data_IF_553016368351
#
_entry.id   IF_553016368351
#
_cell.length_a   1.000
_cell.length_b   1.000
_cell.length_c   1.000
_cell.angle_alpha   90.00
_cell.angle_beta   90.00
_cell.angle_gamma   90.00
#
_symmetry.space_group_name_H-M   'P 1'
#
loop_
_entity.id
_entity.type
_entity.pdbx_description
1 polymer ?
#
# COMPACT_ATOMS: atom_id res chain seq x y z
N UNK A 1 -10.72 -7.67 -25.90
CA UNK A 1 -11.71 -6.17 -25.18
C UNK A 1 -11.77 -7.21 -23.62
N UNK A 2 -12.42 -7.39 -22.88
CA UNK A 2 -12.68 -8.05 -21.42
C UNK A 2 -11.07 -7.98 -20.86
N UNK A 3 -10.41 -8.98 -21.62
CA UNK A 3 -9.24 -9.69 -21.13
C UNK A 3 -7.84 -8.27 -21.26
N UNK A 4 -7.94 -7.68 -22.20
CA UNK A 4 -6.70 -6.52 -22.33
C UNK A 4 -7.21 -5.34 -21.54
N UNK A 5 -8.57 -5.51 -21.24
CA UNK A 5 -8.80 -3.96 -20.16
C UNK A 5 -8.04 -5.00 -18.82
N UNK A 6 -8.41 -6.18 -18.87
CA UNK A 6 -7.80 -6.66 -17.15
C UNK A 6 -6.25 -6.43 -16.95
N UNK A 7 -5.92 -6.78 -18.17
CA UNK A 7 -4.53 -6.94 -18.13
C UNK A 7 -3.92 -5.45 -18.09
N UNK A 8 -4.42 -4.88 -18.23
CA UNK A 8 -4.34 -3.27 -18.18
C UNK A 8 -4.24 -2.76 -16.43
N UNK A 9 -5.67 -3.03 -16.16
CA UNK A 9 -5.45 -2.70 -14.32
C UNK A 9 -4.83 -3.54 -13.52
N UNK A 10 -4.01 -5.06 -14.13
CA UNK A 10 -3.77 -5.98 -12.88
C UNK A 10 -1.92 -5.08 -13.43
N UNK A 11 -1.55 -4.86 -14.54
CA UNK A 11 -0.48 -4.27 -14.65
C UNK A 11 -0.10 -2.50 -14.07
N UNK A 12 -1.60 -1.72 -13.97
CA UNK A 12 -1.10 -0.51 -12.72
C UNK A 12 -1.41 -1.07 -11.37
N UNK A 13 -1.66 -2.02 -10.87
CA UNK A 13 -1.60 -1.97 -9.87
C UNK A 13 -0.41 -3.18 -9.07
N UNK A 14 0.68 -3.66 -10.34
CA UNK A 14 1.50 -4.79 -9.86
C UNK A 14 2.32 -3.30 -9.10
N UNK A 15 2.48 -2.40 -8.69
CA UNK A 15 3.38 -1.62 -7.76
C UNK A 15 2.66 -1.58 -6.05
N UNK A 16 1.59 -2.05 -6.39
CA UNK A 16 0.52 -1.48 -5.29
C UNK A 16 0.41 -2.74 -4.19
N UNK A 17 0.24 -2.23 -2.69
CA UNK A 17 -0.39 -2.91 -1.63
C UNK A 17 -1.07 -3.03 -1.33
N UNK A 18 -2.42 -3.35 -0.43
CA UNK A 18 -3.26 -3.05 0.01
C UNK A 18 -3.17 -3.47 1.91
N UNK A 19 -3.00 -2.29 2.22
CA UNK A 19 -3.09 -3.05 3.94
C UNK A 19 -4.43 -2.81 4.67
N UNK A 20 -4.67 -3.73 4.80
CA UNK A 20 -6.70 -3.99 5.37
C UNK A 20 -6.69 -3.92 6.55
N UNK A 21 -8.07 -3.24 6.87
CA UNK A 21 -8.53 -3.20 8.46
C UNK A 21 -7.75 -2.30 9.22
N UNK A 22 -7.00 -1.24 8.69
CA UNK A 22 -6.62 -0.19 8.93
C UNK A 22 -7.62 0.84 9.81
N UNK A 23 -7.70 1.19 11.67
CA UNK A 23 -8.70 2.17 11.65
C UNK A 23 -7.92 3.80 11.66
N UNK A 24 -9.22 4.10 11.02
CA UNK A 24 -8.85 6.06 10.73
C UNK A 24 -8.65 6.88 12.19
N UNK A 25 -7.42 7.25 12.25
CA UNK A 25 -7.05 8.57 13.04
C UNK A 25 -7.52 10.01 12.35
N UNK A 26 -8.24 10.85 13.04
CA UNK A 26 -7.99 12.27 12.82
C UNK A 26 -6.35 12.49 12.90
N UNK A 27 -6.04 13.79 11.71
CA UNK A 27 -4.80 13.68 10.98
C UNK A 27 -3.79 13.18 10.90
N UNK A 28 -3.78 11.64 10.81
CA UNK A 28 -2.91 10.48 10.53
C UNK A 28 -2.01 11.17 9.44
N UNK A 29 -0.55 10.88 9.61
CA UNK A 29 -0.09 10.16 8.11
C UNK A 29 -0.20 9.08 7.78
N UNK A 30 -0.36 9.11 6.75
CA UNK A 30 -0.44 7.38 6.04
C UNK A 30 0.49 6.89 6.09
N UNK A 31 1.92 8.16 5.16
CA UNK A 31 3.13 7.58 4.82
C UNK A 31 3.78 7.59 6.04
N UNK A 32 3.55 7.92 7.51
CA UNK A 32 4.54 7.35 8.42
C UNK A 32 3.67 5.64 9.09
N UNK A 33 1.87 5.76 9.19
CA UNK A 33 2.13 4.43 9.33
C UNK A 33 2.37 3.35 8.21
N UNK A 34 2.50 3.68 6.85
CA UNK A 34 3.23 3.03 5.95
C UNK A 34 4.78 2.32 6.33
N UNK A 35 5.29 3.25 7.03
CA UNK A 35 6.70 3.57 7.45
C UNK A 35 6.61 2.71 8.74
N UNK A 36 6.09 2.82 9.64
CA UNK A 36 5.77 2.04 10.94
C UNK A 36 5.33 0.65 11.22
N UNK A 37 4.80 0.07 9.41
CA UNK A 37 4.27 -1.08 9.79
C UNK A 37 5.67 -1.71 8.68
N UNK A 38 6.43 -1.01 7.62
CA UNK A 38 7.36 -1.59 7.36
C UNK A 38 8.84 -1.85 8.85
N UNK A 39 9.06 -1.15 9.35
CA UNK A 39 9.85 -0.96 10.90
C UNK A 39 9.30 -2.44 11.15
N UNK A 40 8.63 -2.80 11.14
CA UNK A 40 7.88 -4.02 12.17
C UNK A 40 8.08 -5.49 11.59
N UNK A 41 8.31 -5.41 10.36
CA UNK A 41 8.79 -6.14 9.39
C UNK A 41 10.18 -6.15 8.65
N UNK A 42 11.28 -5.63 9.77
CA UNK A 42 12.58 -5.06 9.44
C UNK A 42 12.82 -4.74 8.19
N UNK A 43 12.06 -3.77 7.82
CA UNK A 43 11.95 -2.71 6.35
C UNK A 43 12.26 -1.72 6.55
N UNK A 44 13.64 -1.42 6.12
CA UNK A 44 13.76 0.34 6.37
C UNK A 44 12.51 1.02 4.72
N UNK A 45 11.85 1.52 4.98
CA UNK A 45 11.38 2.15 4.05
C UNK A 45 11.27 3.83 4.16
N UNK A 46 12.24 4.66 3.26
CA UNK A 46 12.12 6.21 2.79
C UNK A 46 10.97 6.73 2.22
N UNK A 47 10.27 7.58 2.08
CA UNK A 47 9.36 8.62 1.74
C UNK A 47 9.13 8.70 0.18
N UNK A 48 10.63 8.20 -0.27
CA UNK A 48 10.98 8.57 -1.56
C UNK A 48 10.14 7.23 -2.35
N UNK A 49 10.59 6.12 -1.37
CA UNK A 49 10.32 4.86 -2.05
C UNK A 49 8.37 4.75 -2.37
N UNK A 50 7.59 5.82 -2.17
CA UNK A 50 6.04 5.72 -1.49
C UNK A 50 5.67 6.94 -3.13
N UNK A 51 5.10 5.86 -4.22
CA UNK A 51 4.61 7.38 -5.23
C UNK A 51 3.52 7.75 -4.97
N UNK A 52 2.45 7.01 -4.11
CA UNK A 52 0.97 7.73 -3.74
C UNK A 52 0.56 6.75 -2.37
N UNK A 53 -0.09 7.44 -1.81
CA UNK A 53 -0.69 6.74 -0.67
C UNK A 53 -2.07 7.20 -0.37
N UNK A 54 -3.09 6.25 -0.40
CA UNK A 54 -4.53 6.88 0.09
C UNK A 54 -5.51 5.55 0.90
N UNK A 55 -6.38 6.01 1.33
CA UNK A 55 -6.90 5.31 1.99
C UNK A 55 -8.42 5.09 1.02
N UNK A 56 -8.77 3.61 0.83
CA UNK A 56 -9.98 3.31 -0.32
C UNK A 56 -11.48 3.96 0.56
N UNK A 57 -11.99 4.50 -0.10
CA UNK A 57 -13.40 4.95 0.23
C UNK A 57 -15.05 3.87 0.43
N UNK A 58 -14.90 3.91 1.51
CA UNK A 58 -15.86 3.04 2.10
C UNK A 58 -17.40 3.47 2.69
N UNK A 59 -18.35 2.66 2.63
CA UNK A 59 -19.52 3.04 3.24
C UNK A 59 -18.70 3.27 4.78
N UNK A 60 -18.36 2.70 5.65
CA UNK A 60 -18.09 2.53 7.06
C UNK A 60 -16.53 2.83 7.12
N UNK A 61 -16.55 4.68 7.78
CA UNK A 61 -15.55 4.94 7.70
C UNK A 61 -14.57 4.84 8.96
N UNK A 62 -14.83 3.92 9.55
CA UNK A 62 -14.07 3.48 11.40
C UNK A 62 -12.92 2.53 10.75
N UNK A 63 -13.03 1.99 9.56
CA UNK A 63 -12.07 0.51 9.30
C UNK A 63 -11.75 1.09 7.84
N UNK A 64 -10.86 1.52 7.37
CA UNK A 64 -10.27 1.46 5.69
C UNK A 64 -9.50 1.08 5.22
N UNK A 65 -9.10 0.52 3.74
CA UNK A 65 -8.37 -0.21 3.87
C UNK A 65 -7.14 0.69 3.03
N UNK A 66 -6.05 0.60 3.07
CA UNK A 66 -5.03 1.75 2.79
C UNK A 66 -4.10 1.16 1.22
N UNK A 67 -4.21 2.14 0.33
CA UNK A 67 -3.86 1.55 -0.91
C UNK A 67 -2.25 2.38 -0.68
N UNK A 68 -0.84 1.45 -0.82
CA UNK A 68 -0.03 1.92 -0.88
C UNK A 68 0.84 1.78 -2.84
N UNK A 69 1.11 2.77 -3.51
CA UNK A 69 1.84 2.76 -4.24
C UNK A 69 3.65 3.04 -4.47
N UNK A 70 4.35 2.16 -4.66
CA UNK A 70 5.40 2.05 -4.66
C UNK A 70 6.15 2.85 -5.88
N UNK A 71 7.41 3.45 -5.80
CA UNK A 71 8.24 3.61 -6.93
C UNK A 71 8.74 2.95 -7.79
N UNK A 72 9.14 1.72 -6.96
CA UNK A 72 9.40 0.66 -7.73
C UNK A 72 9.20 -0.73 -7.44
N UNK A 73 8.93 -1.95 -8.47
CA UNK A 73 8.35 -3.61 -7.90
C UNK A 73 9.25 -3.88 -6.64
N UNK A 74 10.90 -3.10 -6.77
CA UNK A 74 12.03 -3.70 -5.93
C UNK A 74 11.88 -3.47 -4.50
N UNK A 75 11.14 -2.28 -4.52
CA UNK A 75 10.68 -2.14 -2.64
C UNK A 75 9.33 -2.52 -2.48
N UNK A 76 8.35 -2.79 -3.12
CA UNK A 76 7.16 -3.29 -3.08
C UNK A 76 7.37 -4.91 -2.58
N UNK A 77 8.57 -5.59 -3.34
CA UNK A 77 8.31 -6.84 -3.23
C UNK A 77 9.40 -7.40 -1.68
N UNK A 78 10.16 -6.17 -1.50
CA UNK A 78 10.91 -6.36 -0.24
C UNK A 78 9.94 -6.32 0.96
N UNK A 79 9.32 -5.40 0.98
CA UNK A 79 7.83 -5.35 2.23
C UNK A 79 7.09 -6.64 1.98
N UNK A 80 6.22 -6.75 0.91
CA UNK A 80 5.89 -8.35 0.99
C UNK A 80 6.37 -9.11 1.01
N UNK A 81 7.48 -9.56 0.89
CA UNK A 81 8.08 -11.05 1.10
C UNK A 81 8.66 -10.61 2.55
N UNK A 82 8.70 -9.10 3.17
CA UNK A 82 9.02 -10.00 4.82
C UNK A 82 7.94 -9.70 5.74
N UNK A 83 6.62 -9.33 5.07
CA UNK A 83 5.37 -9.50 6.15
C UNK A 83 4.77 -10.91 5.58
N UNK A 84 5.34 -12.09 4.87
CA UNK A 84 4.76 -13.00 4.57
C UNK A 84 5.49 -14.10 5.55
N UNK A 85 6.87 -13.54 6.34
CA UNK A 85 7.60 -14.55 7.45
C UNK A 85 6.73 -14.76 8.97
#
# INVERSE_FOLDING_TARGET
>A
METEMTQLKQFTRKQNIEIKDMPQEPKESLTEIVQTIAEKVEVQLEPSDIEVVHRVPTKEPTKTNIIVRFVSTSARNKLLQAAKK
#
